data_IF_101263377220
#
_entry.id   IF_101263377220
#
_cell.length_a   1.000
_cell.length_b   1.000
_cell.length_c   1.000
_cell.angle_alpha   90.00
_cell.angle_beta   90.00
_cell.angle_gamma   90.00
#
_symmetry.space_group_name_H-M   'P 1'
#
loop_
_entity.id
_entity.type
_entity.pdbx_description
1 polymer ?
#
# COMPACT_ATOMS: atom_id res chain seq x y z
N UNK A 1 36.44 1.69 -22.12
CA UNK A 1 35.74 0.96 -21.20
C UNK A 1 34.37 1.70 -20.92
N UNK A 2 33.17 1.90 -22.11
CA UNK A 2 31.97 2.41 -21.70
C UNK A 2 30.99 2.59 -21.14
N UNK A 3 30.45 3.57 -20.24
CA UNK A 3 29.56 3.16 -19.43
C UNK A 3 28.20 2.97 -20.14
N UNK A 4 27.84 2.22 -20.17
CA UNK A 4 26.72 1.59 -20.43
C UNK A 4 25.27 1.95 -19.54
N UNK A 5 25.12 3.35 -19.56
CA UNK A 5 23.98 3.59 -18.52
C UNK A 5 22.92 3.49 -19.19
N UNK A 6 22.08 2.38 -18.67
CA UNK A 6 20.37 1.85 -19.67
C UNK A 6 19.75 2.72 -19.59
N UNK A 7 19.33 3.83 -20.19
CA UNK A 7 18.85 5.18 -20.38
C UNK A 7 17.05 4.21 -21.01
N UNK A 8 16.54 4.03 -19.71
CA UNK A 8 15.07 3.56 -19.98
C UNK A 8 14.40 4.57 -20.65
N UNK A 9 14.68 4.57 -22.14
CA UNK A 9 13.92 5.06 -23.28
C UNK A 9 12.66 4.74 -23.11
N UNK A 10 11.64 5.39 -22.10
CA UNK A 10 10.10 4.99 -22.60
C UNK A 10 9.97 5.07 -24.70
N UNK A 11 9.67 4.09 -25.14
CA UNK A 11 9.20 4.14 -26.24
C UNK A 11 7.70 4.36 -26.78
N UNK A 12 7.16 4.79 -25.74
CA UNK A 12 5.89 4.79 -26.27
C UNK A 12 5.66 6.54 -25.74
N UNK A 13 4.70 7.35 -26.80
CA UNK A 13 4.32 8.64 -26.16
C UNK A 13 3.85 8.33 -25.09
N UNK A 14 4.50 9.42 -23.90
CA UNK A 14 4.26 9.45 -22.27
C UNK A 14 2.54 9.73 -22.32
N UNK A 15 1.91 8.89 -21.73
CA UNK A 15 0.90 8.23 -21.63
C UNK A 15 -0.24 10.15 -21.26
N UNK A 16 -1.48 10.44 -22.06
CA UNK A 16 -2.24 11.67 -22.06
C UNK A 16 -2.11 12.06 -20.68
N UNK A 17 -2.80 11.15 -19.76
CA UNK A 17 -3.18 11.24 -18.14
C UNK A 17 -1.82 12.20 -17.33
N UNK A 18 -0.51 11.57 -17.69
CA UNK A 18 0.42 11.54 -16.98
C UNK A 18 0.70 13.38 -17.07
N UNK A 19 -0.04 13.85 -18.14
CA UNK A 19 0.41 15.01 -18.09
C UNK A 19 -0.26 16.38 -17.02
N UNK A 20 -1.58 15.78 -16.61
CA UNK A 20 -2.84 16.27 -15.42
C UNK A 20 -2.26 15.95 -13.80
N UNK A 21 -0.90 15.15 -13.88
CA UNK A 21 -0.95 14.18 -12.34
C UNK A 21 -0.46 15.95 -11.76
N UNK A 22 -1.04 16.48 -10.72
CA UNK A 22 -0.54 17.65 -10.10
C UNK A 22 0.79 16.98 -8.72
N UNK A 23 0.45 15.57 -8.70
CA UNK A 23 1.25 15.00 -7.41
C UNK A 23 1.30 13.44 -7.51
N UNK A 24 2.40 12.98 -6.88
CA UNK A 24 2.74 11.37 -7.03
C UNK A 24 1.51 11.15 -6.04
N UNK A 25 0.70 11.40 -5.21
CA UNK A 25 -0.96 11.34 -4.58
C UNK A 25 -1.96 11.31 -5.36
N UNK A 26 -2.25 12.18 -6.25
CA UNK A 26 -3.19 11.98 -7.17
C UNK A 26 -3.21 10.96 -8.11
N UNK A 27 -1.82 10.74 -8.73
CA UNK A 27 -1.88 9.02 -8.97
C UNK A 27 -2.13 8.16 -8.79
N UNK A 28 -1.75 7.76 -6.89
CA UNK A 28 -2.30 6.58 -6.38
C UNK A 28 -4.04 6.62 -6.14
N UNK A 29 -4.51 7.84 -6.18
CA UNK A 29 -5.97 8.03 -5.87
C UNK A 29 -6.67 7.50 -7.68
N UNK A 30 -5.81 7.90 -8.64
CA UNK A 30 -6.70 7.20 -9.59
C UNK A 30 -6.94 6.08 -9.88
N UNK A 31 -5.70 5.16 -9.07
CA UNK A 31 -6.30 3.79 -9.01
C UNK A 31 -6.89 2.91 -7.60
N UNK A 32 -7.07 3.90 -6.51
CA UNK A 32 -7.45 3.65 -5.24
C UNK A 32 -8.11 4.71 -4.83
N UNK A 33 -9.25 4.65 -5.80
CA UNK A 33 -10.07 5.34 -5.36
C UNK A 33 -11.14 5.18 -4.47
N UNK A 34 -12.47 6.12 -3.92
CA UNK A 34 -13.40 5.61 -2.87
C UNK A 34 -13.84 4.51 -3.20
N UNK A 35 -14.60 4.05 -4.55
CA UNK A 35 -15.35 2.82 -5.27
C UNK A 35 -14.17 1.74 -4.77
N UNK A 36 -13.30 1.38 -5.35
CA UNK A 36 -12.04 0.44 -4.75
C UNK A 36 -11.83 0.18 -3.63
N UNK A 37 -11.55 1.33 -2.73
CA UNK A 37 -10.86 1.21 -1.58
C UNK A 37 -12.45 0.82 -0.69
N UNK A 38 -13.69 1.14 -1.00
CA UNK A 38 -14.77 0.54 -0.46
C UNK A 38 -15.13 -0.74 -0.63
N UNK A 39 -15.16 -1.25 -2.15
CA UNK A 39 -15.25 -2.73 -2.35
C UNK A 39 -14.31 -3.53 -2.02
N UNK A 40 -12.78 -3.31 -1.29
CA UNK A 40 -12.08 -4.14 -0.86
C UNK A 40 -11.80 -4.17 1.30
N UNK A 41 -12.95 -2.92 1.56
CA UNK A 41 -13.04 -2.79 3.07
C UNK A 41 -14.32 -4.05 2.82
N UNK A 42 -15.26 -3.71 2.18
CA UNK A 42 -16.72 -5.18 2.15
C UNK A 42 -16.04 -6.83 2.02
N UNK A 43 -15.39 -6.76 0.67
CA UNK A 43 -14.49 -8.18 0.69
C UNK A 43 -13.68 -9.05 1.69
N UNK A 44 -12.76 -7.96 2.52
CA UNK A 44 -12.44 -8.17 3.77
C UNK A 44 -13.01 -8.69 4.87
N UNK A 45 -14.06 -7.49 5.23
CA UNK A 45 -14.81 -8.30 6.49
C UNK A 45 -15.56 -9.23 5.99
N UNK A 46 -16.12 -9.49 4.68
CA UNK A 46 -16.89 -11.23 4.43
C UNK A 46 -15.92 -12.11 4.76
N UNK A 47 -14.71 -11.98 4.54
CA UNK A 47 -13.94 -13.08 4.21
C UNK A 47 -12.84 -13.14 5.68
N UNK A 48 -13.36 -12.15 6.41
CA UNK A 48 -13.11 -12.15 7.60
C UNK A 48 -13.90 -13.34 8.70
N UNK A 49 -15.16 -12.55 8.30
CA UNK A 49 -16.20 -13.48 8.43
C UNK A 49 -16.66 -14.90 8.17
N UNK A 50 -15.81 -15.05 7.15
CA UNK A 50 -15.91 -16.64 6.04
C UNK A 50 -14.90 -17.18 7.53
N UNK A 51 -13.98 -16.77 7.72
CA UNK A 51 -12.75 -17.47 8.53
C UNK A 51 -13.36 -17.72 10.29
N UNK A 52 -14.19 -17.10 10.53
CA UNK A 52 -14.92 -17.21 11.99
C UNK A 52 -14.57 -15.96 12.88
N UNK A 53 -13.77 -14.72 12.56
CA UNK A 53 -13.52 -14.07 12.81
C UNK A 53 -14.72 -13.05 12.59
N UNK A 54 -15.44 -12.21 13.46
CA UNK A 54 -17.29 -11.21 12.93
C UNK A 54 -16.84 -10.10 13.49
N UNK A 55 -15.92 -10.45 14.56
CA UNK A 55 -15.58 -8.90 15.25
C UNK A 55 -14.56 -7.93 13.90
N UNK A 56 -14.17 -8.54 13.55
CA UNK A 56 -13.03 -7.71 12.40
C UNK A 56 -13.62 -6.52 12.06
N UNK A 57 -13.56 -5.47 12.31
CA UNK A 57 -13.48 -4.18 11.67
C UNK A 57 -12.32 -3.55 11.14
N UNK A 58 -12.22 -2.81 10.26
CA UNK A 58 -11.57 -2.07 9.31
C UNK A 58 -12.45 -1.11 8.51
N UNK A 59 -11.59 0.08 8.31
CA UNK A 59 -11.71 1.32 7.99
C UNK A 59 -11.29 1.71 6.74
N UNK A 60 -11.54 2.80 5.84
CA UNK A 60 -10.64 3.46 5.12
C UNK A 60 -9.47 3.89 5.39
N UNK A 61 -9.23 4.66 6.40
CA UNK A 61 -8.09 4.92 6.97
C UNK A 61 -6.96 3.97 7.41
N UNK A 62 -7.69 2.96 7.37
CA UNK A 62 -6.65 1.44 8.08
C UNK A 62 -5.95 0.83 6.64
N UNK A 63 -6.76 1.50 5.45
CA UNK A 63 -5.77 0.97 4.14
C UNK A 63 -4.78 1.98 3.87
N UNK A 64 -4.59 2.90 4.75
CA UNK A 64 -2.83 3.18 4.76
C UNK A 64 -1.52 2.08 4.71
N UNK A 65 -2.45 0.92 4.93
CA UNK A 65 -1.35 -0.32 4.43
C UNK A 65 -1.41 -0.04 2.80
N UNK A 66 -1.60 0.92 1.95
CA UNK A 66 -0.95 0.47 0.73
C UNK A 66 -0.01 1.27 0.83
N UNK A 67 0.11 2.31 2.01
CA UNK A 67 1.62 2.82 1.67
C UNK A 67 2.74 1.97 1.84
N UNK A 68 2.44 1.14 3.20
CA UNK A 68 3.66 0.49 3.65
C UNK A 68 4.21 -0.81 2.23
N UNK A 69 2.94 -1.23 1.50
CA UNK A 69 3.13 -1.62 0.63
C UNK A 69 4.07 -1.38 -0.76
N UNK A 70 3.71 -0.05 -0.75
CA UNK A 70 4.36 0.72 -2.05
C UNK A 70 6.24 0.81 -1.25
N UNK A 71 6.17 1.18 -0.14
CA UNK A 71 7.40 1.51 0.51
C UNK A 71 8.36 0.13 0.91
N UNK A 72 7.24 -1.04 0.49
CA UNK A 72 8.16 -2.47 0.63
C UNK A 72 8.77 -2.95 -0.70
N UNK A 73 8.28 -2.10 -1.53
CA UNK A 73 8.76 -2.21 -3.11
C UNK A 73 10.05 -1.33 -3.21
N UNK A 74 10.21 -0.12 -2.24
CA UNK A 74 11.34 0.92 -2.56
C UNK A 74 12.37 0.19 -1.48
N UNK A 75 11.97 -0.28 0.02
CA UNK A 75 13.07 -0.62 0.83
C UNK A 75 12.30 -2.19 1.30
N UNK A 76 13.50 -2.78 0.56
CA UNK A 76 13.45 -4.32 0.96
C UNK A 76 14.21 -4.86 2.42
N UNK A 77 12.81 -4.82 3.67
CA UNK A 77 13.55 -5.21 4.61
C UNK A 77 13.06 -6.42 4.96
N UNK A 78 13.85 -7.68 5.46
CA UNK A 78 14.12 -8.84 5.75
C UNK A 78 12.94 -9.34 6.37
N UNK A 79 11.90 -8.99 6.65
CA UNK A 79 10.69 -9.46 8.10
C UNK A 79 9.69 -8.06 7.40
N UNK A 80 8.07 -8.41 7.08
CA UNK A 80 7.61 -7.48 6.83
C UNK A 80 7.56 -6.65 8.00
N UNK A 81 7.12 -7.33 9.42
CA UNK A 81 6.69 -7.01 10.31
C UNK A 81 8.07 -5.56 11.34
N UNK A 82 9.09 -5.42 10.05
CA UNK A 82 9.97 -4.31 10.32
C UNK A 82 9.38 -2.79 9.95
N UNK A 83 8.81 -2.85 9.15
CA UNK A 83 8.25 -1.35 8.44
C UNK A 83 7.35 -1.04 9.36
N UNK A 84 6.59 -1.93 10.34
CA UNK A 84 6.07 -0.82 11.61
C UNK A 84 6.64 -0.93 12.96
N UNK A 85 7.89 -1.59 12.90
CA UNK A 85 8.93 -1.90 14.30
C UNK A 85 9.64 -0.09 14.39
N UNK A 86 9.44 -0.29 15.98
CA UNK A 86 9.88 1.68 16.52
C UNK A 86 11.46 1.50 16.76
N UNK A 87 11.89 0.30 16.43
CA UNK A 87 13.63 0.34 16.94
C UNK A 87 14.46 1.40 15.57
N UNK A 88 15.07 1.94 16.41
CA UNK A 88 16.19 2.90 15.42
C UNK A 88 16.75 2.49 14.05
N UNK A 89 16.94 1.08 14.07
CA UNK A 89 17.74 0.31 12.80
C UNK A 89 16.72 0.70 11.91
N UNK A 90 15.17 0.67 12.24
CA UNK A 90 14.54 0.62 11.38
C UNK A 90 13.40 1.02 10.96
N UNK A 91 12.63 1.81 12.02
CA UNK A 91 11.87 2.99 11.85
C UNK A 91 12.02 3.75 10.55
N UNK A 92 11.02 3.78 10.19
CA UNK A 92 10.49 4.78 9.22
C UNK A 92 9.19 5.69 9.43
N UNK A 93 9.82 7.09 10.06
CA UNK A 93 9.14 7.87 10.53
C UNK A 93 7.47 8.36 9.53
N UNK A 94 7.76 8.43 8.29
CA UNK A 94 6.13 8.16 7.65
C UNK A 94 5.31 7.01 7.82
N UNK A 95 5.77 5.69 7.90
CA UNK A 95 4.93 4.94 8.27
C UNK A 95 4.21 4.90 9.92
N UNK A 96 5.81 5.16 10.77
CA UNK A 96 5.27 4.72 11.77
C UNK A 96 4.30 6.18 12.59
N UNK A 97 4.45 7.63 11.99
CA UNK A 97 3.42 8.64 11.89
C UNK A 97 2.33 8.31 10.96
N UNK A 98 1.98 7.67 10.23
CA UNK A 98 0.78 7.23 9.35
C UNK A 98 -0.08 6.59 10.18
N UNK A 99 0.52 5.22 10.79
CA UNK A 99 -0.08 4.16 11.28
C UNK A 99 0.66 3.92 13.08
N UNK A 100 0.12 4.49 13.64
CA UNK A 100 0.75 4.52 15.15
C UNK A 100 0.14 2.67 15.66
N UNK A 101 -0.55 2.05 15.58
CA UNK A 101 -1.02 1.05 15.77
C UNK A 101 -0.46 0.08 14.58
N UNK A 102 0.35 -0.98 14.78
CA UNK A 102 0.48 -1.72 13.42
C UNK A 102 -0.07 -2.89 13.44
N UNK A 103 -1.56 -2.55 13.07
CA UNK A 103 -2.44 -3.63 12.19
C UNK A 103 -2.05 -4.20 11.14
N UNK A 104 -1.10 -3.52 10.85
CA UNK A 104 -0.53 -4.01 9.14
C UNK A 104 -0.58 -5.60 9.35
N UNK A 105 -0.24 -6.49 10.11
CA UNK A 105 -0.51 -8.19 9.82
C UNK A 105 -1.76 -8.71 10.10
N UNK A 106 -2.86 -8.33 11.19
CA UNK A 106 -4.15 -8.27 10.81
C UNK A 106 -5.22 -8.19 9.78
N UNK A 107 -4.75 -6.83 9.44
CA UNK A 107 -5.53 -6.52 7.84
C UNK A 107 -4.81 -7.48 7.26
N UNK A 108 -3.90 -7.68 6.84
CA UNK A 108 -3.18 -8.46 5.46
C UNK A 108 -3.77 -10.26 5.78
N UNK A 109 -3.81 -10.39 7.00
CA UNK A 109 -5.01 -12.10 6.74
C UNK A 109 -5.88 -11.90 6.00
N UNK A 110 -6.47 -10.92 6.49
CA UNK A 110 -7.67 -10.98 5.96
C UNK A 110 -8.16 -10.33 4.58
N UNK A 111 -7.57 -9.49 4.22
CA UNK A 111 -7.29 -8.57 3.10
C UNK A 111 -7.56 -9.36 2.02
N UNK A 112 -8.62 -8.73 1.29
CA UNK A 112 -9.50 -9.90 -0.10
C UNK A 112 -9.86 -8.66 -0.70
N UNK A 113 -9.69 -9.36 -2.25
CA UNK A 113 -10.23 -8.35 -3.79
C UNK A 113 -11.77 -9.16 -4.26
N UNK A 114 -12.11 -10.20 -4.08
CA UNK A 114 -13.02 -10.85 -4.40
C UNK A 114 -13.92 -11.87 -3.87
N UNK A 115 -14.89 -11.76 -4.10
CA UNK A 115 -15.58 -13.17 -3.21
C UNK A 115 -15.18 -14.63 -3.19
#
# INVERSE_FOLDING_TARGET
MENNTFQLTWNEAKPHFLNNIQSPTSLSEMFLNDEVIEHILEQSILYAGQKGDRDFVIGAVDLKIFAILFASGYNVLPRRRMFCENSNDVKNNAISEAMPRCGFEEIMQYLHFSI
#
